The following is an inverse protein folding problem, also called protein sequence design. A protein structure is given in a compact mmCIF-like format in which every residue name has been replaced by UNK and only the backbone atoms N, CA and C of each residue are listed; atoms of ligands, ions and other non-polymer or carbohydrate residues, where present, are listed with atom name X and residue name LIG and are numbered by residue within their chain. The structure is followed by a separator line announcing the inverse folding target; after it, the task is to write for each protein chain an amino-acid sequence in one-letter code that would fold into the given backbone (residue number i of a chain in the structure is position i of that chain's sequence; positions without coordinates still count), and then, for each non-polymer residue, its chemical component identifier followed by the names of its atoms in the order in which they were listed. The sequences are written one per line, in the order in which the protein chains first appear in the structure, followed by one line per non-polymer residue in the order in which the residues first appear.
data_IF_428141400348
#
_entry.id   IF_428141400348
#
_cell.length_a   1.000
_cell.length_b   1.000
_cell.length_c   1.000
_cell.angle_alpha   90.00
_cell.angle_beta   90.00
_cell.angle_gamma   90.00
#
_symmetry.space_group_name_H-M   'P 1'
#
loop_
_entity.id
_entity.type
_entity.pdbx_description
1 polymer ?
#
# COMPACT_ATOMS: atom_id res chain seq x y z
N UNK A 1 -11.23 19.45 3.70
CA UNK A 1 -11.59 18.44 3.97
C UNK A 1 -10.47 17.26 3.52
N UNK A 2 -10.26 16.69 3.91
CA UNK A 2 -9.31 15.57 3.56
C UNK A 2 -10.20 14.56 3.47
N UNK A 3 -10.88 14.09 2.38
CA UNK A 3 -11.39 12.57 1.66
C UNK A 3 -10.37 12.19 1.63
N UNK A 4 -10.25 10.90 3.11
CA UNK A 4 -9.34 9.80 2.78
C UNK A 4 -9.82 8.33 3.22
N UNK A 5 -9.70 7.08 2.92
CA UNK A 5 -10.05 5.93 2.89
C UNK A 5 -10.17 5.47 4.37
N UNK A 6 -9.11 5.72 5.33
CA UNK A 6 -9.11 5.15 6.52
C UNK A 6 -9.95 6.31 7.64
N UNK A 7 -10.45 7.54 7.24
CA UNK A 7 -11.87 8.59 8.36
C UNK A 7 -12.63 7.68 7.41
N UNK A 8 -13.32 7.06 6.64
CA UNK A 8 -14.19 6.54 6.15
C UNK A 8 -14.40 4.71 7.02
N UNK A 9 -13.23 4.62 6.89
CA UNK A 9 -13.08 3.00 7.38
C UNK A 9 -13.15 2.68 8.95
N UNK A 10 -13.02 4.07 9.09
CA UNK A 10 -13.16 4.26 11.09
C UNK A 10 -14.78 4.31 11.12
N UNK A 11 -15.16 5.50 10.23
CA UNK A 11 -16.92 5.31 10.80
C UNK A 11 -17.87 3.95 9.99
N UNK A 12 -17.08 3.06 9.29
CA UNK A 12 -18.25 2.11 8.67
C UNK A 12 -17.38 0.62 8.54
N UNK A 13 -16.34 0.46 9.21
CA UNK A 13 -15.57 -0.71 9.43
C UNK A 13 -16.50 -1.76 9.44
N UNK A 14 -18.18 -1.90 10.39
CA UNK A 14 -18.75 -2.73 11.15
C UNK A 14 -19.82 -3.19 9.45
N UNK A 15 -19.91 -2.16 8.57
CA UNK A 15 -20.46 -2.31 7.21
C UNK A 15 -20.00 -2.35 6.43
N UNK A 16 -18.73 -3.12 6.27
CA UNK A 16 -17.65 -2.56 5.08
C UNK A 16 -17.80 -4.49 4.52
N UNK A 17 -17.87 -4.99 3.72
CA UNK A 17 -17.74 -6.00 3.21
C UNK A 17 -16.45 -6.27 3.48
N UNK A 18 -15.46 -7.93 3.74
CA UNK A 18 -14.97 -8.45 4.57
C UNK A 18 -13.25 -8.06 3.20
N UNK A 19 -14.07 -8.74 2.05
CA UNK A 19 -13.71 -8.68 0.69
C UNK A 19 -13.15 -7.42 0.48
N UNK A 20 -13.86 -6.32 0.90
CA UNK A 20 -13.65 -4.66 0.09
C UNK A 20 -12.18 -4.22 1.41
N UNK A 21 -12.28 -4.60 2.37
CA UNK A 21 -10.98 -4.51 3.30
C UNK A 21 -9.93 -4.79 2.99
N UNK A 22 -10.00 -6.31 2.27
CA UNK A 22 -8.77 -6.89 2.60
C UNK A 22 -8.15 -7.14 1.02
N UNK A 23 -8.82 -6.52 0.42
CA UNK A 23 -8.58 -6.30 -1.13
C UNK A 23 -7.60 -4.43 -1.03
N UNK A 24 -7.94 -3.50 -0.49
CA UNK A 24 -7.86 -2.43 -0.62
C UNK A 24 -6.20 -2.25 0.78
N UNK A 25 -6.51 -3.32 1.70
CA UNK A 25 -5.48 -3.47 2.95
C UNK A 25 -3.92 -4.24 2.22
N UNK A 26 -4.39 -5.76 0.85
CA UNK A 26 -3.29 -5.93 0.31
C UNK A 26 -2.55 -5.03 -0.37
N UNK A 27 -2.99 -4.12 -1.41
CA UNK A 27 -3.07 -3.28 -2.19
C UNK A 27 -2.04 -2.03 -1.64
N UNK A 28 -2.58 -1.48 -0.32
CA UNK A 28 -2.00 -0.48 0.18
C UNK A 28 -0.71 -0.83 0.52
N UNK A 29 -0.67 -2.44 1.36
CA UNK A 29 0.43 -3.14 2.15
C UNK A 29 1.15 -3.58 1.10
N UNK A 30 1.37 -3.69 0.01
CA UNK A 30 2.38 -4.13 -1.33
C UNK A 30 3.24 -2.41 -1.20
N UNK A 31 2.12 -1.42 -1.47
CA UNK A 31 2.88 0.06 -2.02
C UNK A 31 4.06 0.25 -0.77
N UNK A 32 3.36 0.20 0.43
CA UNK A 32 4.31 0.35 1.36
C UNK A 32 5.83 -0.31 1.59
N UNK A 33 5.34 -2.18 1.34
CA UNK A 33 6.72 -2.66 1.16
C UNK A 33 7.66 -2.40 -0.14
N UNK A 34 6.86 -1.96 -1.16
CA UNK A 34 7.71 -1.50 -2.59
C UNK A 34 8.79 0.11 -1.95
N UNK A 35 7.92 0.89 -0.96
CA UNK A 35 8.54 2.09 -0.25
C UNK A 35 9.85 1.90 0.21
N UNK A 36 9.98 0.94 0.69
CA UNK A 36 11.09 0.46 1.41
C UNK A 36 11.29 -0.96 1.80
N UNK A 37 11.29 -2.23 1.10
CA UNK A 37 11.47 -3.31 1.13
C UNK A 37 12.74 -3.86 2.09
N UNK A 38 13.93 -3.61 2.05
CA UNK A 38 14.35 -3.66 3.15
C UNK A 38 14.39 -3.42 4.65
N UNK A 39 13.31 -3.07 4.92
CA UNK A 39 12.81 -2.56 6.34
C UNK A 39 12.02 -3.76 6.46
N UNK A 40 11.38 -4.73 5.24
CA UNK A 40 10.72 -5.82 5.42
C UNK A 40 11.44 -7.45 5.67
N UNK A 41 12.77 -6.64 5.11
CA UNK A 41 13.73 -8.13 4.61
C UNK A 41 13.56 -8.54 3.50
N UNK A 42 13.41 -7.62 2.49
CA UNK A 42 13.16 -7.86 1.42
C UNK A 42 15.05 -7.28 0.60
N UNK A 43 15.45 -8.04 -0.49
CA UNK A 43 16.88 -8.06 -0.75
C UNK A 43 16.59 -7.08 -2.19
N UNK A 44 15.32 -6.33 -2.51
CA UNK A 44 15.19 -5.39 -3.62
C UNK A 44 15.15 -4.04 -3.19
N UNK A 45 15.72 -3.29 -4.02
CA UNK A 45 15.22 -1.93 -4.48
C UNK A 45 13.93 -1.10 -4.66
N UNK A 46 13.57 -0.19 -4.79
CA UNK A 46 11.85 0.42 -4.68
C UNK A 46 11.49 0.47 -6.10
N UNK A 47 10.77 -0.36 -6.49
CA UNK A 47 10.68 -1.21 -7.97
C UNK A 47 9.65 -0.07 -8.47
N UNK A 48 9.48 1.24 -8.19
CA UNK A 48 9.00 2.78 -8.61
C UNK A 48 10.17 3.95 -8.76
N UNK A 49 11.23 3.41 -7.76
CA UNK A 49 12.22 4.53 -8.31
C UNK A 49 12.91 4.49 -9.87
N UNK A 50 12.62 5.14 -10.20
CA UNK A 50 13.18 5.31 -12.20
C UNK A 50 14.72 5.30 -12.14
N UNK A 51 15.48 4.91 -10.83
CA UNK A 51 16.89 4.91 -11.14
C UNK A 51 17.44 4.33 -11.59
N UNK A 52 16.32 3.00 -11.57
CA UNK A 52 16.51 1.39 -12.43
C UNK A 52 16.52 1.62 -14.68
N UNK A 53 15.02 2.56 -14.44
CA UNK A 53 14.69 2.44 -15.56
C UNK A 53 15.53 2.91 -16.72
N UNK A 54 16.54 4.35 -16.02
CA UNK A 54 17.40 5.38 -16.92
C UNK A 54 18.99 4.32 -17.64
N UNK A 55 18.73 2.79 -17.14
CA UNK A 55 19.97 2.28 -17.36
C UNK A 55 20.16 1.15 -18.42
N UNK A 56 18.47 1.12 -19.36
CA UNK A 56 17.71 0.40 -20.32
C UNK A 56 17.72 0.95 -21.55
#
# INVERSE_FOLDING_TARGET
RERNFWQFLKKYRKKMPQQTYDYVFYIFSAAVIGDNPRLFGFDFDNPLDDSDAAEK
#
